data_IF_751962302752
#
_entry.id   IF_751962302752
#
_cell.length_a   1.000
_cell.length_b   1.000
_cell.length_c   1.000
_cell.angle_alpha   90.00
_cell.angle_beta   90.00
_cell.angle_gamma   90.00
#
_symmetry.space_group_name_H-M   'P 1'
#
loop_
_entity.id
_entity.type
_entity.pdbx_description
1 polymer ?
#
# COMPACT_ATOMS: atom_id res chain seq x y z
N UNK A 1 18.56 -2.00 13.55
CA UNK A 1 19.17 -1.52 11.82
C UNK A 1 18.84 0.22 12.41
N UNK A 2 17.84 1.24 12.84
CA UNK A 2 17.85 2.07 12.86
C UNK A 2 18.74 2.89 14.24
N UNK A 3 19.32 2.43 14.78
CA UNK A 3 20.66 3.15 15.79
C UNK A 3 21.94 3.01 14.78
N UNK A 4 22.15 1.43 13.91
CA UNK A 4 22.94 1.68 12.99
C UNK A 4 23.41 2.75 12.10
N UNK A 5 22.02 3.45 11.70
CA UNK A 5 21.86 4.77 10.87
C UNK A 5 21.62 6.26 11.61
N UNK A 6 21.38 5.75 12.90
CA UNK A 6 21.41 7.64 13.67
C UNK A 6 19.78 7.60 13.43
N UNK A 7 18.97 7.26 13.38
CA UNK A 7 17.98 7.70 13.21
C UNK A 7 16.86 7.07 13.73
N UNK A 8 17.02 6.83 14.95
CA UNK A 8 16.39 6.39 15.91
C UNK A 8 15.61 7.33 17.28
N UNK A 9 15.54 8.46 16.24
CA UNK A 9 14.95 9.50 17.39
C UNK A 9 13.53 9.62 16.36
N UNK A 10 13.35 9.55 15.00
CA UNK A 10 12.78 9.52 14.34
C UNK A 10 11.74 8.18 13.58
N UNK A 11 12.23 6.96 14.18
CA UNK A 11 11.49 5.80 13.56
C UNK A 11 10.80 5.38 15.39
N UNK A 12 10.13 5.15 14.99
CA UNK A 12 8.68 4.40 16.25
C UNK A 12 8.23 2.96 15.33
N UNK A 13 9.12 2.04 16.69
CA UNK A 13 8.54 0.46 16.02
C UNK A 13 7.71 0.00 17.27
N UNK A 14 6.57 0.27 16.59
CA UNK A 14 5.50 0.08 17.39
C UNK A 14 5.10 -1.70 17.71
N UNK A 15 5.51 -2.28 17.20
CA UNK A 15 5.01 -3.71 17.57
C UNK A 15 3.73 -4.50 16.72
N UNK A 16 3.46 -5.48 17.45
CA UNK A 16 1.99 -5.92 17.61
C UNK A 16 1.00 -4.97 17.75
N UNK A 17 -0.24 -4.73 16.62
CA UNK A 17 -0.98 -4.06 16.94
C UNK A 17 -2.22 -4.88 16.98
N UNK A 18 -3.40 -5.27 17.42
CA UNK A 18 -4.34 -6.12 17.49
C UNK A 18 -5.36 -5.04 16.46
N UNK A 19 -5.59 -3.49 16.51
CA UNK A 19 -5.95 -2.32 15.74
C UNK A 19 -4.84 -1.76 14.75
N UNK A 20 -4.00 -2.39 13.45
CA UNK A 20 -3.48 -1.24 13.31
C UNK A 20 -3.89 -0.27 12.27
N UNK A 21 -5.53 -0.23 12.62
CA UNK A 21 -5.99 0.78 11.10
C UNK A 21 -6.25 2.66 11.97
N UNK A 22 -5.97 2.27 13.61
CA UNK A 22 -5.93 3.84 13.63
C UNK A 22 -4.42 4.22 12.94
N UNK A 23 -3.72 3.54 13.07
CA UNK A 23 -2.20 4.32 12.77
C UNK A 23 -1.97 4.39 11.15
N UNK A 24 -2.70 3.88 10.26
CA UNK A 24 -2.44 3.61 9.01
C UNK A 24 -3.62 4.98 8.24
N UNK A 25 -4.94 5.24 9.28
CA UNK A 25 -5.65 6.13 8.83
C UNK A 25 -5.31 7.37 9.11
N UNK A 26 -4.27 7.85 10.50
CA UNK A 26 -3.66 9.13 10.89
C UNK A 26 -2.33 9.28 10.25
N UNK A 27 -1.59 8.21 9.37
CA UNK A 27 -0.62 8.43 8.47
C UNK A 27 -0.87 9.25 7.47
N UNK A 28 0.02 9.93 6.96
CA UNK A 28 0.06 11.24 6.37
C UNK A 28 0.65 10.24 4.00
N UNK A 29 1.26 9.28 4.75
CA UNK A 29 1.17 8.24 3.48
C UNK A 29 1.74 6.84 3.93
N UNK A 30 1.74 5.75 3.37
CA UNK A 30 2.02 4.53 3.73
C UNK A 30 3.38 4.01 2.38
N UNK A 31 4.44 4.12 2.68
CA UNK A 31 5.36 3.22 1.91
C UNK A 31 5.37 1.65 2.05
N UNK A 32 5.85 1.10 0.71
CA UNK A 32 5.18 -0.42 0.43
C UNK A 32 6.51 -1.06 -0.10
N UNK A 33 7.70 -1.51 0.52
CA UNK A 33 8.77 -1.65 -0.03
C UNK A 33 8.79 -3.25 -0.05
N UNK A 34 7.81 -4.33 0.31
CA UNK A 34 8.13 -5.77 -0.06
C UNK A 34 8.10 -6.11 -1.53
N UNK A 35 9.17 -6.72 -1.07
CA UNK A 35 9.69 -7.85 -2.47
C UNK A 35 8.87 -9.00 -3.03
N UNK A 36 7.77 -9.47 -2.36
CA UNK A 36 7.14 -10.45 -2.63
C UNK A 36 5.71 -10.59 -2.16
N UNK A 37 4.71 -10.06 -2.41
CA UNK A 37 3.42 -10.13 -2.35
C UNK A 37 2.42 -11.14 -2.93
N UNK A 38 1.42 -11.41 -1.80
CA UNK A 38 0.88 -12.58 -2.51
C UNK A 38 -0.52 -11.62 -3.47
N UNK A 39 -0.94 -10.94 -3.06
CA UNK A 39 -2.35 -9.92 -3.45
C UNK A 39 -1.46 -8.23 -3.03
N UNK A 40 -1.41 -8.29 -1.38
CA UNK A 40 -1.30 -6.85 -1.20
C UNK A 40 -2.15 -6.67 0.06
N UNK A 41 -2.90 -7.36 0.60
CA UNK A 41 -4.20 -6.63 1.37
C UNK A 41 -3.96 -5.15 1.88
N UNK A 42 -2.57 -5.05 2.82
CA UNK A 42 -2.22 -3.94 3.52
C UNK A 42 -2.44 -2.33 2.12
N UNK A 43 -2.20 -2.81 1.30
CA UNK A 43 -2.35 -1.95 0.23
C UNK A 43 -3.93 -1.43 0.03
N UNK A 44 -5.05 -2.22 -0.22
CA UNK A 44 -6.26 -2.43 -0.09
C UNK A 44 -6.40 -1.64 1.52
N UNK A 45 -6.04 -1.70 2.33
CA UNK A 45 -6.48 -1.90 3.67
C UNK A 45 -6.68 -0.57 3.83
N UNK A 46 -5.01 0.37 3.18
CA UNK A 46 -4.56 1.64 2.96
C UNK A 46 -5.47 3.01 2.53
N UNK A 47 -5.80 2.13 1.18
CA UNK A 47 -6.51 2.59 0.50
C UNK A 47 -8.28 3.34 0.45
N UNK A 48 -8.76 1.93 1.60
CA UNK A 48 -9.93 1.83 2.19
C UNK A 48 -10.31 3.02 3.20
N UNK A 49 -8.81 3.19 4.21
CA UNK A 49 -8.69 4.31 5.23
C UNK A 49 -8.13 5.99 5.00
N UNK A 50 -8.06 5.80 3.66
CA UNK A 50 -7.73 7.30 2.70
C UNK A 50 -6.36 7.57 2.97
N UNK A 51 -5.45 6.24 3.30
CA UNK A 51 -4.47 6.57 3.45
C UNK A 51 -3.28 6.80 2.10
N UNK A 52 -2.59 7.87 1.39
CA UNK A 52 -2.17 7.55 0.17
C UNK A 52 -0.82 6.02 0.86
N UNK A 53 -0.18 6.17 -1.14
CA UNK A 53 0.56 4.66 -0.77
C UNK A 53 1.27 4.97 -1.66
N UNK A 54 2.40 4.52 -1.35
CA UNK A 54 3.42 4.94 -2.88
C UNK A 54 4.28 3.11 -2.48
N UNK A 55 4.33 2.25 -3.66
CA UNK A 55 4.59 1.05 -3.54
C UNK A 55 5.85 0.86 -4.50
N UNK A 56 6.89 0.74 -4.24
CA UNK A 56 7.43 -0.31 -5.06
C UNK A 56 7.29 -1.17 -6.50
N UNK A 57 7.56 -1.67 -7.42
CA UNK A 57 6.88 -2.30 -8.36
C UNK A 57 7.60 -3.72 -8.04
N UNK A 58 7.25 -4.82 -7.55
CA UNK A 58 7.40 -5.74 -7.09
C UNK A 58 6.49 -6.86 -7.61
N UNK A 59 7.23 -8.64 -7.53
CA UNK A 59 6.19 -8.76 -8.73
C UNK A 59 4.25 -9.57 -8.34
N UNK A 60 3.80 -9.11 -9.31
CA UNK A 60 2.52 -9.00 -9.05
C UNK A 60 1.58 -8.34 -8.38
N UNK A 61 0.12 -8.15 -8.26
CA UNK A 61 -0.59 -8.00 -7.56
C UNK A 61 -0.42 -6.18 -7.20
N UNK A 62 0.25 -5.50 -7.01
CA UNK A 62 0.00 -4.04 -6.69
C UNK A 62 -0.26 -2.92 -8.30
N UNK A 63 0.33 -3.77 -9.35
CA UNK A 63 -0.80 -3.03 -10.25
C UNK A 63 -2.02 -2.83 -10.73
N UNK A 64 -2.74 -4.25 -9.96
CA UNK A 64 -4.17 -4.19 -9.79
C UNK A 64 -4.77 -3.49 -8.84
N UNK A 65 -4.06 -3.15 -8.05
CA UNK A 65 -4.67 -2.36 -6.50
C UNK A 65 -4.23 -0.39 -6.95
N UNK A 66 -3.13 -0.42 -7.57
CA UNK A 66 -2.38 1.03 -7.56
C UNK A 66 -2.01 1.35 -9.21
N UNK A 67 -2.41 2.49 -9.15
CA UNK A 67 -1.95 3.31 -10.14
C UNK A 67 -0.77 2.95 -10.71
N UNK A 68 -0.37 3.05 -12.14
CA UNK A 68 0.93 2.89 -12.65
C UNK A 68 2.32 4.26 -11.55
N UNK A 69 1.34 5.53 -11.68
CA UNK A 69 1.91 6.83 -11.37
C UNK A 69 2.39 6.44 -9.20
N UNK A 70 1.80 5.80 -8.78
CA UNK A 70 2.37 5.56 -7.48
C UNK A 70 2.89 4.30 -7.27
N UNK A 71 3.76 3.76 -8.22
CA UNK A 71 4.62 2.69 -8.35
C UNK A 71 5.59 2.31 -8.73
N UNK A 72 6.99 2.85 -8.10
CA UNK A 72 8.35 2.81 -8.47
C UNK A 72 8.86 1.56 -8.99
N UNK A 73 10.04 2.05 -9.78
CA UNK A 73 10.61 0.33 -10.29
C UNK A 73 12.04 0.55 -9.94
N UNK A 74 12.36 1.86 -9.03
CA UNK A 74 13.77 2.03 -8.78
C UNK A 74 13.70 2.97 -7.30
N UNK A 75 14.66 2.51 -6.70
CA UNK A 75 15.26 3.07 -5.09
C UNK A 75 14.94 4.82 -5.55
N UNK A 76 15.26 5.11 -6.78
CA UNK A 76 15.37 6.56 -6.59
C UNK A 76 13.79 7.32 -6.82
N UNK A 77 13.57 6.68 -8.49
CA UNK A 77 12.18 6.38 -8.36
C UNK A 77 11.20 6.71 -7.64
N UNK A 78 11.36 5.81 -6.76
CA UNK A 78 10.24 5.66 -5.35
C UNK A 78 10.55 6.85 -4.14
N UNK A 79 12.14 7.31 -3.74
CA UNK A 79 12.34 8.26 -3.36
C UNK A 79 11.58 9.68 -3.82
N UNK A 80 11.47 10.02 -5.15
CA UNK A 80 11.05 10.85 -5.86
C UNK A 80 9.69 11.11 -5.84
N UNK A 81 8.78 9.92 -6.13
CA UNK A 81 7.53 9.69 -5.73
C UNK A 81 6.72 10.21 -4.33
N UNK A 82 7.89 9.46 -3.10
CA UNK A 82 7.73 9.82 -1.87
C UNK A 82 7.87 11.91 -1.95
N UNK A 83 8.78 12.32 -2.01
CA UNK A 83 8.61 13.52 -2.24
C UNK A 83 7.98 14.48 -2.61
N UNK A 84 7.64 14.16 -4.08
CA UNK A 84 6.35 14.59 -4.88
C UNK A 84 4.64 14.36 -4.23
N UNK A 85 4.91 13.98 -3.76
CA UNK A 85 3.24 13.69 -3.45
C UNK A 85 2.59 14.43 -3.05
N UNK A 86 1.93 14.69 -3.77
CA UNK A 86 0.86 15.64 -3.91
C UNK A 86 -0.48 15.51 -4.47
N UNK A 87 -2.13 15.93 -4.10
CA UNK A 87 -3.32 15.55 -4.72
C UNK A 87 -3.53 14.03 -4.95
N UNK A 88 -2.88 13.27 -3.94
CA UNK A 88 -3.51 12.22 -4.29
C UNK A 88 -4.47 11.64 -4.39
N UNK A 89 -5.00 10.47 -5.63
CA UNK A 89 -6.00 10.21 -6.24
C UNK A 89 -6.99 8.77 -5.95
N UNK A 90 -7.45 8.56 -5.41
CA UNK A 90 -7.35 7.31 -4.59
C UNK A 90 -8.50 6.38 -6.01
N UNK A 91 -7.56 5.53 -6.27
CA UNK A 91 -8.26 4.59 -7.15
C UNK A 91 -9.42 3.90 -6.75
N UNK A 92 -11.15 3.68 -7.35
CA UNK A 92 -12.12 3.02 -7.03
C UNK A 92 -11.94 1.67 -6.86
N UNK A 93 -11.90 1.42 -5.84
CA UNK A 93 -12.12 0.02 -5.14
C UNK A 93 -13.28 -1.02 -5.60
N UNK A 94 -14.39 -0.54 -6.40
CA UNK A 94 -15.35 -1.61 -6.65
C UNK A 94 -15.13 -2.86 -7.50
N UNK A 95 -13.95 -3.31 -7.73
CA UNK A 95 -13.61 -4.37 -8.18
C UNK A 95 -13.58 -5.65 -7.09
N UNK A 96 -13.14 -4.83 -5.65
CA UNK A 96 -12.90 -5.83 -4.58
C UNK A 96 -14.11 -5.93 -3.62
N UNK A 97 -15.47 -5.24 -4.00
CA UNK A 97 -16.26 -4.93 -3.20
C UNK A 97 -16.85 -6.73 -3.29
N UNK A 98 -17.43 -7.29 -2.29
CA UNK A 98 -17.98 -8.11 -1.37
C UNK A 98 -18.86 -9.16 -3.27
N UNK A 99 -19.62 -8.19 -3.56
CA UNK A 99 -20.55 -8.56 -4.89
C UNK A 99 -19.82 -9.00 -5.92
N UNK A 100 -19.24 -8.44 -6.07
CA UNK A 100 -18.07 -8.63 -7.39
C UNK A 100 -17.67 -9.92 -7.60
N UNK A 101 -16.73 -10.15 -6.33
CA UNK A 101 -16.01 -11.17 -5.76
C UNK A 101 -16.38 -12.52 -5.61
N UNK A 102 -18.20 -11.88 -5.53
CA UNK A 102 -19.16 -13.66 -5.58
C UNK A 102 -19.34 -13.27 -7.07
N UNK A 103 -19.68 -12.59 -7.49
CA UNK A 103 -19.86 -12.95 -8.82
C UNK A 103 -18.89 -13.36 -9.69
N UNK A 104 -17.86 -13.43 -9.48
CA UNK A 104 -16.48 -13.84 -9.90
C UNK A 104 -16.61 -15.10 -9.66
N UNK A 105 -16.22 -15.60 -8.73
CA UNK A 105 -16.62 -17.14 -7.95
C UNK A 105 -17.45 -17.69 -8.47
N UNK A 106 -18.85 -17.51 -8.86
CA UNK A 106 -19.94 -17.76 -9.24
C UNK A 106 -19.77 -18.24 -10.59
N UNK A 107 -18.86 -17.82 -11.42
CA UNK A 107 -18.82 -17.82 -12.69
C UNK A 107 -17.68 -19.17 -13.06
N UNK A 108 -17.33 -19.56 -11.86
CA UNK A 108 -16.02 -20.89 -12.08
C UNK A 108 -16.81 -21.77 -11.71
N UNK A 109 -17.65 -21.55 -10.97
CA UNK A 109 -18.75 -22.90 -10.91
C UNK A 109 -19.36 -23.22 -11.53
N UNK A 110 -20.19 -22.75 -12.46
CA UNK A 110 -21.55 -22.64 -13.82
C UNK A 110 -20.72 -22.54 -15.23
#
# INVERSE_FOLDING_TARGET
MAKKFGIEKKVHFLGWKSNPYLYIKNAKLMVHTSKFEGFGNVLVESLILKTPVISMNYKWGVDEILDKQYIANSENEFLEKIKEIKNYQFRNLEKFKLENIIKEYKGLIC
#
